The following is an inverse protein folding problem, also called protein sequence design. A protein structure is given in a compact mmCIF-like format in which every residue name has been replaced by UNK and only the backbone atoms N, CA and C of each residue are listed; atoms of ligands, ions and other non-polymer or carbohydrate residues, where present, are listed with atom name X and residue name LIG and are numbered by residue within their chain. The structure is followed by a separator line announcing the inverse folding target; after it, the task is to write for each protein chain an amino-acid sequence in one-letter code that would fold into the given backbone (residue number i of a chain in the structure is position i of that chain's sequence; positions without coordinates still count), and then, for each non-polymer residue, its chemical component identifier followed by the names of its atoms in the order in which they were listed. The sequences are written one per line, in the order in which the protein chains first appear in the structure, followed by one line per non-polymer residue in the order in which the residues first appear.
data_IF_401181214144
#
_entry.id   IF_401181214144
#
_cell.length_a   1.000
_cell.length_b   1.000
_cell.length_c   1.000
_cell.angle_alpha   90.00
_cell.angle_beta   90.00
_cell.angle_gamma   90.00
#
_symmetry.space_group_name_H-M   'P 1'
#
loop_
_entity.id
_entity.type
_entity.pdbx_description
1 polymer ?
#
# COMPACT_ATOMS: atom_id res chain seq x y z
N UNK A 1 3.18 46.11 -5.25
CA UNK A 1 3.67 45.02 -3.91
C UNK A 1 3.10 43.99 -4.40
N UNK A 2 3.59 42.75 -4.82
CA UNK A 2 2.92 41.40 -4.74
C UNK A 2 2.58 40.64 -3.74
N UNK A 3 1.37 40.58 -2.16
CA UNK A 3 1.56 40.28 -1.61
C UNK A 3 1.98 38.34 -1.49
N UNK A 4 2.39 37.97 -0.65
CA UNK A 4 3.21 37.14 -0.30
C UNK A 4 2.07 36.20 -0.35
N UNK A 5 2.52 35.06 -1.22
CA UNK A 5 1.49 34.19 -0.69
C UNK A 5 1.57 33.32 0.11
N UNK A 6 0.76 33.00 0.82
CA UNK A 6 0.66 32.23 1.72
C UNK A 6 0.07 30.60 1.31
N UNK A 7 1.33 30.50 0.67
CA UNK A 7 1.13 28.80 0.62
C UNK A 7 1.55 27.99 1.84
N UNK A 8 0.24 28.10 2.95
CA UNK A 8 0.50 27.36 3.90
C UNK A 8 1.41 25.84 3.35
N UNK A 9 2.58 25.40 4.19
CA UNK A 9 2.58 23.87 3.53
C UNK A 9 1.92 23.10 4.07
N UNK A 10 1.21 22.77 3.32
CA UNK A 10 0.42 21.32 3.49
C UNK A 10 1.37 20.16 4.48
N UNK A 11 0.85 19.99 5.00
CA UNK A 11 1.70 19.19 5.91
C UNK A 11 1.02 17.19 5.23
N UNK A 12 2.23 16.97 4.99
CA UNK A 12 1.69 15.77 4.30
C UNK A 12 1.54 14.31 4.84
N UNK A 13 1.38 14.48 6.14
CA UNK A 13 0.62 13.49 6.86
C UNK A 13 -0.58 13.65 6.95
N UNK A 14 -0.89 15.07 6.94
CA UNK A 14 -2.90 15.66 6.61
C UNK A 14 -2.90 15.17 5.57
N UNK A 15 -1.99 15.30 4.18
CA UNK A 15 -2.96 15.33 3.27
C UNK A 15 -2.98 13.70 2.70
N UNK A 16 -2.13 12.75 3.39
CA UNK A 16 -1.81 11.74 3.85
C UNK A 16 -2.78 10.40 4.51
N UNK A 17 -3.29 11.51 5.46
CA UNK A 17 -4.25 10.44 5.94
C UNK A 17 -5.82 11.21 5.69
N UNK A 18 -6.01 12.12 4.63
CA UNK A 18 -7.11 12.38 3.70
C UNK A 18 -7.46 11.02 2.69
N UNK A 19 -6.46 11.04 2.45
CA UNK A 19 -6.36 10.06 1.26
C UNK A 19 -6.49 9.00 2.00
N UNK A 20 -6.11 8.01 2.77
CA UNK A 20 -6.35 7.28 3.29
C UNK A 20 -7.95 7.14 3.92
N UNK A 21 -8.10 8.35 4.61
CA UNK A 21 -10.02 8.49 4.93
C UNK A 21 -10.82 8.08 3.79
N UNK A 22 -10.53 8.60 2.40
CA UNK A 22 -11.10 8.80 1.23
C UNK A 22 -11.13 6.95 0.13
N UNK A 23 -10.00 6.56 0.55
CA UNK A 23 -9.65 5.06 0.21
C UNK A 23 -10.66 3.89 1.34
N UNK A 24 -10.38 4.08 2.32
CA UNK A 24 -11.22 3.29 3.57
C UNK A 24 -13.02 3.26 3.09
N UNK A 25 -13.35 4.88 2.75
CA UNK A 25 -14.59 5.47 2.34
C UNK A 25 -15.45 4.11 1.08
N UNK A 26 -14.15 3.98 -0.11
CA UNK A 26 -14.27 3.14 -1.15
C UNK A 26 -14.72 2.13 -0.36
N UNK A 27 -13.81 1.38 0.22
CA UNK A 27 -13.70 0.11 0.95
C UNK A 27 -14.83 -0.38 1.75
N UNK A 28 -15.74 0.45 2.44
CA UNK A 28 -16.81 0.28 2.89
C UNK A 28 -17.98 0.10 2.63
N UNK A 29 -17.84 1.13 0.90
CA UNK A 29 -18.92 0.96 0.05
C UNK A 29 -18.78 -0.66 -0.47
N UNK A 30 -17.56 -1.00 -0.97
CA UNK A 30 -17.28 -2.66 -1.87
C UNK A 30 -17.62 -3.44 -0.56
N UNK A 31 -17.27 -3.50 0.83
CA UNK A 31 -17.55 -4.18 1.86
C UNK A 31 -18.87 -4.33 1.84
N UNK A 32 -19.92 -2.86 1.69
CA UNK A 32 -21.38 -3.02 2.11
C UNK A 32 -21.98 -3.72 0.76
N UNK A 33 -21.23 -3.57 -0.43
CA UNK A 33 -22.04 -4.33 -1.69
C UNK A 33 -21.61 -5.80 -1.80
N UNK A 34 -20.30 -6.30 -1.13
CA UNK A 34 -20.36 -7.54 -1.28
C UNK A 34 -21.25 -8.33 -0.39
N UNK A 35 -21.82 -7.84 0.50
CA UNK A 35 -22.21 -8.55 1.71
C UNK A 35 -24.01 -8.30 1.53
N UNK A 36 -24.58 -7.25 1.22
CA UNK A 36 -25.94 -6.62 0.60
C UNK A 36 -26.07 -6.25 -0.27
N UNK A 37 -25.56 -6.11 -1.14
CA UNK A 37 -25.44 -5.56 -2.64
C UNK A 37 -26.71 -7.05 -3.45
N UNK A 38 -27.10 -7.23 -4.30
CA UNK A 38 -27.74 -8.51 -5.30
C UNK A 38 -27.02 -8.65 -6.16
N UNK A 39 -26.61 -9.73 -6.39
CA UNK A 39 -25.32 -10.26 -7.28
C UNK A 39 -25.59 -10.22 -8.66
N UNK A 40 -26.01 -8.65 -8.80
CA UNK A 40 -26.02 -8.06 -10.42
C UNK A 40 -24.56 -8.02 -10.74
N UNK A 41 -24.78 -7.66 -11.93
CA UNK A 41 -23.72 -6.93 -12.67
C UNK A 41 -23.32 -5.92 -12.76
N UNK A 42 -24.57 -4.93 -12.26
CA UNK A 42 -24.40 -3.76 -11.69
C UNK A 42 -23.65 -3.18 -10.27
N UNK A 43 -23.83 -4.28 -9.70
CA UNK A 43 -22.59 -3.74 -8.22
C UNK A 43 -21.46 -4.24 -8.59
N UNK A 44 -21.16 -5.50 -9.42
CA UNK A 44 -19.85 -5.91 -9.86
C UNK A 44 -18.99 -4.27 -10.54
N UNK A 45 -19.62 -3.83 -11.58
CA UNK A 45 -19.10 -2.77 -12.06
C UNK A 45 -18.61 -1.50 -10.94
N UNK A 46 -19.85 -1.09 -10.06
CA UNK A 46 -19.56 -0.53 -9.10
C UNK A 46 -18.42 -1.00 -8.11
N UNK A 47 -18.15 -2.37 -8.07
CA UNK A 47 -17.00 -3.14 -7.31
C UNK A 47 -15.76 -2.57 -8.24
N UNK A 48 -15.94 -2.77 -9.19
CA UNK A 48 -14.44 -2.17 -10.28
C UNK A 48 -14.27 -1.09 -10.11
N UNK A 49 -15.44 -0.09 -10.49
CA UNK A 49 -14.92 1.10 -10.18
C UNK A 49 -14.16 1.49 -9.36
N UNK A 50 -14.85 1.36 -8.05
CA UNK A 50 -14.40 1.64 -6.84
C UNK A 50 -12.89 1.10 -6.28
N UNK A 51 -12.33 -0.05 -7.16
CA UNK A 51 -11.46 -0.27 -7.22
C UNK A 51 -10.01 0.05 -7.58
N UNK A 52 -10.74 0.05 -9.07
CA UNK A 52 -9.90 1.21 -10.31
C UNK A 52 -9.49 2.99 -9.35
N UNK A 53 -10.11 3.38 -8.71
CA UNK A 53 -10.07 4.33 -8.06
C UNK A 53 -8.92 4.28 -7.11
N UNK A 54 -9.29 3.06 -5.63
CA UNK A 54 -8.08 2.66 -5.13
C UNK A 54 -6.91 2.79 -5.65
N UNK A 55 -6.90 2.15 -6.84
CA UNK A 55 -5.21 1.60 -7.45
C UNK A 55 -4.71 2.69 -7.89
N UNK A 56 -6.11 3.53 -8.61
CA UNK A 56 -5.23 4.80 -8.99
C UNK A 56 -4.62 5.90 -8.27
N UNK A 57 -5.46 6.20 -6.77
CA UNK A 57 -5.07 6.72 -5.85
C UNK A 57 -4.16 6.37 -5.10
N UNK A 58 -3.36 5.31 -5.17
CA UNK A 58 -2.46 4.63 -4.17
C UNK A 58 -1.32 5.00 -5.18
N UNK A 59 -1.25 4.40 -6.37
CA UNK A 59 -0.45 4.25 -7.45
C UNK A 59 0.16 5.56 -8.28
N UNK A 60 -0.25 6.31 -8.03
CA UNK A 60 -0.69 7.81 -8.50
C UNK A 60 0.99 8.72 -7.99
N UNK A 61 1.27 8.39 -6.30
CA UNK A 61 2.51 8.89 -5.54
C UNK A 61 3.84 8.20 -6.25
N UNK A 62 4.24 7.73 -7.36
CA UNK A 62 5.34 7.03 -7.81
C UNK A 62 6.83 7.62 -7.35
N UNK A 63 7.00 7.53 -5.77
CA UNK A 63 8.36 7.12 -5.58
C UNK A 63 8.39 6.73 -3.89
N UNK A 64 7.16 5.90 -3.75
CA UNK A 64 7.18 5.06 -2.78
C UNK A 64 7.86 3.77 -3.17
N UNK A 65 8.87 3.49 -2.07
CA UNK A 65 9.66 2.28 -1.99
C UNK A 65 8.25 1.38 -1.41
N UNK A 66 8.33 0.22 -1.73
CA UNK A 66 7.49 -0.82 -1.68
C UNK A 66 8.00 -1.41 -0.35
N UNK A 67 7.15 -0.62 0.47
CA UNK A 67 7.35 -1.16 2.09
C UNK A 67 6.32 -2.23 2.55
N UNK A 68 6.47 -2.85 3.66
CA UNK A 68 6.35 -4.30 3.58
C UNK A 68 4.80 -4.14 4.01
N UNK A 69 3.88 -5.12 3.47
CA UNK A 69 2.32 -5.53 3.98
C UNK A 69 2.39 -5.59 5.61
N UNK A 70 1.33 -5.33 6.09
CA UNK A 70 1.76 -5.93 7.92
C UNK A 70 1.92 -7.24 8.23
N UNK A 71 1.34 -7.91 7.12
CA UNK A 71 1.89 -9.48 7.84
C UNK A 71 3.33 -9.61 7.88
N UNK A 72 4.27 -8.61 6.85
CA UNK A 72 5.69 -8.85 6.60
C UNK A 72 6.16 -8.16 8.35
N UNK A 73 5.41 -7.66 9.15
CA UNK A 73 5.72 -6.96 10.39
C UNK A 73 6.05 -7.81 11.55
N UNK A 74 6.65 -8.26 12.10
CA UNK A 74 6.76 -9.06 13.52
C UNK A 74 7.86 -8.69 14.20
N UNK A 75 7.44 -8.94 15.87
CA UNK A 75 8.67 -8.35 16.69
C UNK A 75 10.23 -8.54 16.12
N UNK A 76 11.47 -8.55 16.26
CA UNK A 76 12.41 -8.52 16.21
C UNK A 76 13.14 -9.84 17.52
N UNK A 77 13.79 -10.63 17.34
CA UNK A 77 14.03 -11.24 18.29
C UNK A 77 14.79 -10.63 19.32
N UNK A 78 15.11 -11.22 20.80
CA UNK A 78 15.50 -10.26 21.59
C UNK A 78 16.79 -9.74 21.29
N UNK A 79 17.96 -10.77 21.12
CA UNK A 79 19.39 -10.55 20.38
C UNK A 79 19.58 -9.90 19.32
N UNK A 80 18.41 -10.38 18.56
CA UNK A 80 18.83 -8.93 17.29
C UNK A 80 18.24 -7.17 17.51
N UNK A 81 17.45 -7.37 18.49
CA UNK A 81 17.34 -5.87 19.12
C UNK A 81 18.36 -5.65 20.02
N UNK A 82 19.11 -6.09 20.72
CA UNK A 82 20.13 -5.95 21.83
C UNK A 82 20.96 -5.56 20.43
N UNK A 83 21.34 -6.27 18.96
CA UNK A 83 22.47 -5.88 18.42
C UNK A 83 22.19 -4.57 17.23
N UNK A 84 20.83 -4.51 16.74
CA UNK A 84 20.26 -3.25 15.84
C UNK A 84 19.46 -2.11 17.01
N UNK A 85 19.25 -2.21 17.78
CA UNK A 85 18.38 -1.43 18.09
C UNK A 85 16.73 -0.93 18.26
N UNK A 86 16.41 -2.37 17.05
CA UNK A 86 15.37 -2.30 15.92
C UNK A 86 14.92 -2.95 16.46
N UNK A 87 13.36 -2.66 16.87
CA UNK A 87 12.27 -3.34 17.85
C UNK A 87 11.30 -4.70 16.90
N UNK A 88 11.56 -3.97 15.08
CA UNK A 88 10.51 -4.63 14.86
C UNK A 88 11.36 -5.24 13.15
N UNK A 89 11.06 -6.27 12.90
CA UNK A 89 11.50 -6.89 11.57
C UNK A 89 10.62 -6.61 10.68
N UNK A 90 11.09 -7.37 9.17
CA UNK A 90 10.57 -7.41 7.92
C UNK A 90 10.35 -8.37 7.47
N UNK A 91 9.74 -9.49 7.39
CA UNK A 91 9.65 -10.77 6.97
C UNK A 91 9.95 -10.90 5.71
N UNK A 92 10.69 -11.72 5.02
CA UNK A 92 10.78 -12.44 3.64
C UNK A 92 10.15 -13.08 3.03
N UNK A 93 9.05 -13.69 4.34
CA UNK A 93 8.27 -15.14 3.76
C UNK A 93 7.64 -14.46 2.63
N UNK A 94 7.04 -13.26 3.01
CA UNK A 94 5.41 -12.83 2.64
C UNK A 94 5.99 -11.93 1.89
N UNK A 95 5.45 -12.03 0.80
CA UNK A 95 6.01 -11.06 -0.82
C UNK A 95 4.97 -9.96 -0.33
N UNK A 96 5.74 -8.97 -0.79
CA UNK A 96 5.05 -7.43 -0.80
C UNK A 96 4.18 -7.04 -2.10
N UNK A 97 3.52 -7.05 -1.72
CA UNK A 97 2.39 -6.35 -2.72
C UNK A 97 3.08 -5.19 -3.88
N UNK A 98 3.53 -5.38 -4.41
CA UNK A 98 4.81 -4.73 -5.95
C UNK A 98 3.71 -3.81 -6.79
N UNK A 99 4.62 -2.82 -7.38
CA UNK A 99 4.09 -2.29 -8.54
C UNK A 99 3.85 -2.72 -9.69
N UNK A 100 4.11 -3.97 -9.62
CA UNK A 100 3.52 -4.89 -10.80
C UNK A 100 2.82 -5.54 -10.52
N UNK A 101 2.31 -5.94 -9.41
CA UNK A 101 1.44 -6.36 -8.92
C UNK A 101 0.07 -5.29 -9.07
N UNK A 102 0.04 -4.04 -8.61
CA UNK A 102 -0.74 -2.75 -8.62
C UNK A 102 -0.85 -2.82 -10.35
N UNK A 103 0.06 -3.00 -11.57
CA UNK A 103 0.13 -2.35 -12.42
C UNK A 103 -0.94 -3.17 -13.16
N UNK A 104 -1.07 -4.96 -12.79
CA UNK A 104 -1.35 -6.24 -13.59
C UNK A 104 -2.65 -6.06 -12.88
N UNK A 105 -3.21 -5.99 -11.94
CA UNK A 105 -4.28 -5.41 -10.79
C UNK A 105 -5.09 -4.34 -11.68
N UNK A 106 -4.27 -3.21 -11.97
CA UNK A 106 -5.31 -2.28 -13.05
C UNK A 106 -5.52 -2.48 -13.98
N UNK A 107 -5.15 -3.49 -14.92
CA UNK A 107 -5.31 -4.07 -16.52
C UNK A 107 -6.63 -4.77 -16.11
N UNK A 108 -6.64 -5.74 -15.45
CA UNK A 108 -7.75 -6.58 -15.08
C UNK A 108 -8.80 -5.58 -14.57
N UNK A 109 -8.60 -4.69 -14.24
CA UNK A 109 -9.97 -3.76 -13.93
C UNK A 109 -9.99 -2.98 -14.72
N UNK A 110 -9.55 -2.65 -15.35
CA UNK A 110 -9.50 -2.12 -16.95
C UNK A 110 -10.37 -3.07 -17.66
N UNK A 111 -9.70 -3.90 -17.97
CA UNK A 111 -10.19 -5.11 -18.83
C UNK A 111 -11.69 -5.26 -18.01
N UNK A 112 -11.88 -6.02 -17.40
CA UNK A 112 -13.11 -5.64 -16.63
C UNK A 112 -14.44 -4.54 -16.77
N UNK A 113 -13.75 -3.33 -16.90
CA UNK A 113 -14.70 -2.36 -16.94
C UNK A 113 -15.11 -1.89 -18.30
N UNK A 114 -14.39 -2.48 -19.35
CA UNK A 114 -14.60 -1.75 -20.62
C UNK A 114 -14.47 -2.85 -21.45
N UNK A 115 -14.12 -4.49 -21.50
CA UNK A 115 -14.22 -5.15 -22.31
C UNK A 115 -15.08 -6.69 -22.10
N UNK A 116 -14.99 -6.73 -20.82
CA UNK A 116 -15.60 -8.14 -19.74
C UNK A 116 -17.35 -7.77 -19.52
N UNK A 117 -17.54 -6.30 -19.20
CA UNK A 117 -18.90 -6.12 -18.43
C UNK A 117 -19.73 -6.07 -19.84
N UNK A 118 -21.02 -6.63 -19.07
CA UNK A 118 -21.97 -6.62 -19.90
C UNK A 118 -22.47 -5.73 -20.73
N UNK A 119 -22.30 -4.38 -20.04
CA UNK A 119 -22.72 -3.21 -20.59
C UNK A 119 -21.82 -2.81 -21.93
N UNK A 120 -20.86 -3.26 -22.36
CA UNK A 120 -19.52 -2.57 -22.93
C UNK A 120 -19.19 -3.30 -24.06
N UNK A 121 -19.43 -4.72 -24.03
CA UNK A 121 -18.61 -5.38 -25.56
C UNK A 121 -19.34 -7.14 -25.31
N UNK A 122 -19.83 -7.45 -24.03
CA UNK A 122 -19.98 -9.42 -23.93
C UNK A 122 -21.76 -9.07 -23.61
N UNK A 123 -21.90 -10.39 -24.68
CA UNK A 123 -23.79 -10.46 -23.72
C UNK A 123 -23.32 -11.26 -22.26
N UNK A 124 -22.43 -11.66 -21.94
CA UNK A 124 -22.84 -12.44 -20.70
C UNK A 124 -21.50 -13.06 -20.33
N UNK A 125 -21.47 -12.27 -18.90
CA UNK A 125 -19.93 -12.45 -18.47
C UNK A 125 -19.85 -14.19 -17.86
N UNK A 126 -18.44 -14.40 -17.84
CA UNK A 126 -17.88 -15.80 -17.51
C UNK A 126 -18.25 -15.84 -15.77
N UNK A 127 -18.33 -16.96 -15.14
CA UNK A 127 -18.56 -16.77 -13.64
C UNK A 127 -16.84 -16.92 -13.28
N UNK A 128 -15.85 -17.30 -14.03
CA UNK A 128 -14.85 -17.00 -13.82
C UNK A 128 -14.26 -15.69 -13.38
N UNK A 129 -15.09 -14.90 -14.52
CA UNK A 129 -14.66 -13.03 -14.80
C UNK A 129 -15.29 -12.38 -13.59
N UNK A 130 -16.32 -12.90 -12.78
CA UNK A 130 -16.86 -12.25 -11.84
C UNK A 130 -16.28 -12.50 -10.66
N UNK A 131 -15.79 -14.41 -10.34
CA UNK A 131 -14.92 -14.84 -9.14
C UNK A 131 -13.89 -13.67 -9.18
N UNK A 132 -12.81 -13.76 -10.09
CA UNK A 132 -11.49 -13.18 -10.04
C UNK A 132 -11.48 -11.43 -9.65
N UNK A 133 -12.85 -10.68 -10.31
CA UNK A 133 -13.17 -9.82 -9.76
C UNK A 133 -13.55 -9.66 -7.98
N UNK A 134 -13.97 -10.37 -7.61
CA UNK A 134 -14.35 -10.47 -6.26
C UNK A 134 -13.07 -11.04 -5.26
N UNK A 135 -12.08 -11.87 -5.66
CA UNK A 135 -11.22 -12.43 -5.50
C UNK A 135 -10.29 -11.08 -5.07
N UNK A 136 -9.73 -10.30 -6.62
CA UNK A 136 -9.26 -8.87 -6.45
C UNK A 136 -9.46 -8.01 -5.31
N UNK A 137 -11.06 -7.88 -5.47
CA UNK A 137 -11.49 -7.33 -4.29
C UNK A 137 -11.09 -7.16 -2.91
N UNK A 138 -10.96 -8.49 -2.48
CA UNK A 138 -10.75 -8.98 -1.17
C UNK A 138 -9.36 -8.69 -1.03
N UNK A 139 -8.25 -9.31 -1.88
CA UNK A 139 -6.95 -9.21 -2.15
C UNK A 139 -6.02 -7.74 -1.75
N UNK A 140 -7.37 -6.97 -2.57
CA UNK A 140 -6.53 -4.92 -2.41
C UNK A 140 -6.88 -4.62 -0.82
N UNK A 141 -7.93 -5.22 -0.22
CA UNK A 141 -8.80 -4.98 1.20
C UNK A 141 -7.44 -5.78 1.83
N UNK A 142 -7.10 -6.72 1.88
CA UNK A 142 -5.87 -7.18 2.49
C UNK A 142 -4.60 -6.30 2.65
N UNK A 143 -4.46 -6.02 1.70
CA UNK A 143 -3.42 -5.54 1.16
C UNK A 143 -3.11 -4.18 1.84
N UNK A 144 -4.39 -3.37 1.73
CA UNK A 144 -4.12 -1.91 2.28
C UNK A 144 -4.48 -1.86 3.78
N UNK A 145 -5.55 -2.83 4.02
CA UNK A 145 -6.17 -2.72 6.29
C UNK A 145 -4.90 -2.43 6.61
N UNK A 146 -3.97 -2.59 6.74
CA UNK A 146 -2.55 -1.64 7.37
C UNK A 146 -1.82 -1.80 6.30
N UNK A 147 -0.87 -0.85 6.21
CA UNK A 147 0.23 -0.89 5.64
C UNK A 147 1.64 0.28 5.95
N UNK A 148 2.70 0.49 5.20
CA UNK A 148 3.85 0.87 5.70
C UNK A 148 4.30 1.38 4.12
N UNK A 149 4.32 3.09 4.02
CA UNK A 149 4.66 3.35 2.78
C UNK A 149 6.06 4.79 3.25
N UNK A 150 7.17 5.29 2.19
CA UNK A 150 7.55 6.26 2.57
C UNK A 150 7.65 7.24 1.05
N UNK A 151 7.62 8.19 1.92
CA UNK A 151 7.92 9.38 0.91
C UNK A 151 9.58 10.80 0.90
N UNK A 152 9.94 10.43 0.28
CA UNK A 152 11.39 10.82 0.82
C UNK A 152 11.66 10.60 2.25
N UNK A 153 12.28 11.22 3.34
CA UNK A 153 12.96 10.68 4.30
C UNK A 153 11.67 10.74 5.37
N UNK A 154 10.75 10.69 4.85
CA UNK A 154 9.31 10.35 6.06
C UNK A 154 8.71 9.29 5.97
N UNK A 155 8.28 8.79 6.54
CA UNK A 155 7.68 7.19 6.42
C UNK A 155 6.20 7.40 7.30
N UNK A 156 5.29 6.84 6.63
CA UNK A 156 3.84 6.55 7.33
C UNK A 156 3.23 5.10 7.35
N UNK A 157 3.21 4.98 8.42
CA UNK A 157 2.20 3.42 8.84
C UNK A 157 0.84 3.81 8.80
N UNK A 158 0.00 2.97 7.98
CA UNK A 158 -1.16 3.18 8.33
C UNK A 158 -2.18 1.98 8.34
N UNK A 159 -3.30 2.46 9.57
CA UNK A 159 -4.30 1.29 9.39
C UNK A 159 -5.45 1.93 8.99
N UNK A 160 -6.08 1.21 7.98
CA UNK A 160 -7.51 1.92 8.00
C UNK A 160 -8.70 1.63 8.66
N UNK A 161 -9.03 0.74 9.66
CA UNK A 161 -9.14 0.43 10.38
C UNK A 161 -8.57 -0.03 11.90
N UNK A 162 -8.26 0.87 12.75
CA UNK A 162 -8.03 0.21 13.76
C UNK A 162 -9.00 -0.25 14.58
N UNK A 163 -9.01 -0.57 16.08
CA UNK A 163 -10.17 -0.82 17.04
C UNK A 163 -10.85 -0.24 17.32
N UNK A 164 -10.88 1.35 17.05
CA UNK A 164 -12.02 2.31 17.24
C UNK A 164 -12.78 1.92 16.03
N UNK A 165 -12.90 1.40 14.60
CA UNK A 165 -13.36 1.53 13.80
C UNK A 165 -12.85 2.71 12.65
N UNK A 166 -11.77 3.68 13.02
CA UNK A 166 -10.83 4.77 12.60
C UNK A 166 -9.51 4.89 11.62
N UNK A 167 -9.85 5.26 10.43
CA UNK A 167 -8.60 5.52 9.95
C UNK A 167 -6.94 6.10 11.34
N UNK A 168 -6.16 5.14 11.25
CA UNK A 168 -5.19 5.51 11.80
C UNK A 168 -3.54 5.68 11.11
N UNK A 169 -3.00 7.08 10.85
CA UNK A 169 -1.89 7.27 10.65
C UNK A 169 -1.01 7.61 11.57
N UNK A 170 0.18 7.16 11.31
CA UNK A 170 1.53 7.50 12.33
C UNK A 170 2.51 7.28 11.44
N UNK A 171 3.00 8.93 11.79
CA UNK A 171 4.30 9.38 10.70
C UNK A 171 5.80 9.00 11.91
N UNK A 172 6.78 8.84 10.69
CA UNK A 172 8.34 8.96 11.25
C UNK A 172 9.11 8.75 10.53
N UNK A 173 10.38 9.00 10.92
CA UNK A 173 11.60 9.59 9.93
C UNK A 173 11.99 8.36 9.15
N UNK A 174 12.55 8.41 8.44
CA UNK A 174 13.89 6.99 7.80
C UNK A 174 14.96 7.38 8.18
N UNK A 175 15.52 6.85 9.25
CA UNK A 175 16.89 6.74 9.00
C UNK A 175 17.37 6.22 8.03
N UNK A 176 18.12 6.35 7.42
CA UNK A 176 19.33 5.66 6.45
C UNK A 176 20.74 5.32 7.21
N UNK A 177 20.82 3.72 7.50
CA UNK A 177 22.43 4.12 8.39
C UNK A 177 23.48 4.68 7.38
N UNK A 178 24.26 5.48 7.69
CA UNK A 178 25.96 6.03 6.88
C UNK A 178 26.17 4.59 6.65
N UNK A 179 26.14 4.86 4.83
CA UNK A 179 27.17 3.28 4.88
C UNK A 179 28.73 3.84 4.70
N UNK A 180 28.89 4.76 5.20
CA UNK A 180 30.56 4.95 5.58
C UNK A 180 30.98 4.62 6.83
N UNK A 181 31.46 3.44 7.12
CA UNK A 181 32.25 2.61 7.64
C UNK A 181 33.62 2.65 6.83
N UNK A 182 34.64 2.90 7.11
CA UNK A 182 35.96 2.94 6.69
C UNK A 182 36.58 1.29 6.83
N UNK A 183 36.48 0.61 5.55
CA UNK A 183 37.48 -0.78 5.82
C UNK A 183 38.97 -0.31 6.56
N UNK A 184 39.44 -0.14 7.21
CA UNK A 184 40.47 -0.18 7.85
C UNK A 184 40.92 -1.05 9.38
N UNK A 185 40.84 -2.07 9.28
CA UNK A 185 41.81 -3.03 10.35
C UNK A 185 41.84 -4.40 8.99
N UNK A 186 43.59 -3.99 8.30
CA UNK A 186 44.11 -5.18 8.85
C UNK A 186 45.43 -4.41 8.56
N UNK A 187 46.14 -4.90 9.61
CA UNK A 187 47.94 -4.06 10.15
C UNK A 187 48.26 -5.12 9.24
N UNK A 188 49.42 -4.58 8.84
CA UNK A 188 50.80 -4.99 8.11
C UNK A 188 51.65 -5.49 9.17
N UNK A 189 51.62 -6.93 9.15
CA UNK A 189 52.87 -7.89 9.24
C UNK A 189 52.98 -8.82 8.50
N UNK A 190 53.53 -8.36 7.01
CA UNK A 190 54.55 -9.43 6.26
C UNK A 190 55.91 -8.70 5.76
N UNK A 191 56.51 -8.33 6.81
CA UNK A 191 58.21 -8.86 6.53
C UNK A 191 59.13 -8.53 7.31
N UNK A 192 60.32 -9.26 7.32
CA UNK A 192 61.05 -9.16 8.40
C UNK A 192 61.24 -10.03 9.06
N UNK A 193 61.63 -11.63 9.40
CA UNK A 193 63.19 -11.77 9.21
C UNK A 193 63.11 -13.24 8.68
#
# INVERSE_FOLDING_TARGET
MRQPSNSASINPATQYHDLMARIRARFDLIDYLMHVGEKDTSVDELIAFQMRKIVEGTAYKRKMLSLPTPGMIGPNSEEDQAKSGVQWHVSDTIPPFTIDDYRELYRRLHYWLHESNPYVGRQELEKNDRKQLWDDARHLGAVLSAHFISIGTTAFYCELKDLTGQTRVIQGEVIVPDQSEPHSVMDQNAQTH
#
